data_IF_274576129193
#
_entry.id   IF_274576129193
#
_cell.length_a   1.000
_cell.length_b   1.000
_cell.length_c   1.000
_cell.angle_alpha   90.00
_cell.angle_beta   90.00
_cell.angle_gamma   90.00
#
_symmetry.space_group_name_H-M   'P 1'
#
loop_
_entity.id
_entity.type
_entity.pdbx_description
1 polymer ?
#
# COMPACT_ATOMS: atom_id res chain seq x y z
N UNK A 1 -29.40 -27.90 55.74
CA UNK A 1 -28.90 -27.73 54.36
C UNK A 1 -28.76 -26.56 53.85
N UNK A 2 -27.31 -25.76 53.99
CA UNK A 2 -26.94 -24.38 53.65
C UNK A 2 -27.74 -23.79 52.40
N UNK A 3 -28.26 -23.41 52.00
CA UNK A 3 -28.39 -22.07 50.90
C UNK A 3 -27.07 -21.65 50.62
N UNK A 4 -26.95 -21.71 49.53
CA UNK A 4 -25.37 -20.95 48.67
C UNK A 4 -26.37 -19.90 48.18
N UNK A 5 -25.87 -18.76 48.35
CA UNK A 5 -26.35 -17.30 47.53
C UNK A 5 -25.95 -17.39 46.34
N UNK A 6 -26.97 -16.98 45.26
CA UNK A 6 -27.19 -16.58 43.69
C UNK A 6 -26.19 -15.76 43.39
N UNK A 7 -25.38 -15.44 43.77
CA UNK A 7 -24.33 -14.09 43.40
C UNK A 7 -23.31 -14.94 41.89
N UNK A 8 -24.19 -14.64 40.81
CA UNK A 8 -23.41 -14.96 39.70
C UNK A 8 -22.97 -13.92 38.79
N UNK A 9 -22.49 -12.80 39.54
CA UNK A 9 -21.58 -11.45 39.12
C UNK A 9 -19.93 -11.92 39.29
N UNK A 10 -19.01 -12.09 38.26
CA UNK A 10 -17.61 -12.36 38.18
C UNK A 10 -17.28 -10.61 38.90
N UNK A 11 -16.09 -10.47 39.24
CA UNK A 11 -16.15 -9.26 39.90
C UNK A 11 -15.37 -8.47 39.28
N UNK A 12 -16.02 -7.13 39.38
CA UNK A 12 -15.86 -6.36 38.56
C UNK A 12 -14.14 -5.19 39.30
N UNK A 13 -13.35 -5.55 38.03
CA UNK A 13 -11.90 -4.90 38.51
C UNK A 13 -11.26 -3.70 38.89
N UNK A 14 -11.95 -2.94 39.77
CA UNK A 14 -12.05 -2.07 39.87
C UNK A 14 -13.08 -1.47 41.61
N UNK A 15 -12.42 -1.23 42.44
CA UNK A 15 -13.33 -0.37 43.70
C UNK A 15 -13.85 1.05 43.61
N UNK A 16 -15.05 1.42 44.02
CA UNK A 16 -15.91 2.77 43.83
C UNK A 16 -14.87 3.70 44.23
N UNK A 17 -14.47 3.56 45.73
CA UNK A 17 -13.07 4.32 45.80
C UNK A 17 -12.05 4.34 45.03
N UNK A 18 -11.44 3.52 44.12
CA UNK A 18 -10.31 3.57 43.56
C UNK A 18 -11.03 4.32 42.15
N UNK A 19 -12.52 4.16 42.14
CA UNK A 19 -13.01 5.11 40.74
C UNK A 19 -12.93 6.79 41.00
N UNK A 20 -13.32 6.44 42.74
CA UNK A 20 -13.32 8.42 42.85
C UNK A 20 -12.26 8.69 43.00
N UNK A 21 -11.11 8.41 43.71
CA UNK A 21 -9.95 8.77 44.30
C UNK A 21 -8.88 8.87 43.01
N UNK A 22 -9.27 7.87 41.94
CA UNK A 22 -9.01 8.04 40.42
C UNK A 22 -10.12 8.66 39.10
N UNK A 23 -10.29 9.91 40.00
CA UNK A 23 -11.65 10.19 39.09
C UNK A 23 -11.39 10.58 37.40
N UNK A 24 -11.64 9.63 36.58
CA UNK A 24 -11.40 9.46 35.13
C UNK A 24 -9.57 9.07 34.60
N UNK A 25 -9.32 8.55 36.02
CA UNK A 25 -7.77 8.42 36.12
C UNK A 25 -7.34 6.60 35.63
N UNK A 26 -8.00 6.49 34.97
CA UNK A 26 -8.05 5.10 34.44
C UNK A 26 -9.16 5.67 32.97
N UNK A 27 -8.89 6.80 32.50
CA UNK A 27 -8.91 7.14 31.10
C UNK A 27 -7.11 6.87 30.36
N UNK A 28 -6.20 6.65 31.84
CA UNK A 28 -5.65 5.64 31.35
C UNK A 28 -5.31 4.05 30.89
N UNK A 29 -6.89 3.70 30.34
CA UNK A 29 -7.05 3.57 29.11
C UNK A 29 -5.90 4.28 28.37
N UNK A 30 -4.39 3.24 28.36
CA UNK A 30 -3.11 3.48 26.79
C UNK A 30 -4.01 3.95 25.94
N UNK A 31 -4.12 5.29 25.58
CA UNK A 31 -5.05 5.42 24.72
C UNK A 31 -4.72 4.49 23.11
N UNK A 32 -5.35 3.73 23.05
CA UNK A 32 -5.01 2.56 22.33
C UNK A 32 -3.84 2.74 20.95
N UNK A 33 -2.30 2.29 21.46
CA UNK A 33 -1.87 3.07 20.69
C UNK A 33 -2.04 3.22 19.21
N UNK A 34 -2.15 4.73 18.52
CA UNK A 34 -2.85 4.80 17.01
C UNK A 34 -2.38 3.82 16.29
N UNK A 35 -2.70 2.63 15.92
CA UNK A 35 -2.51 2.14 14.43
C UNK A 35 -1.18 3.25 13.56
N UNK A 36 -0.02 2.41 13.62
CA UNK A 36 0.64 3.45 12.45
C UNK A 36 0.17 2.82 11.12
N UNK A 37 -0.07 3.76 10.40
CA UNK A 37 -0.14 3.78 8.96
C UNK A 37 0.40 2.38 8.57
N UNK A 38 0.62 1.71 7.42
CA UNK A 38 1.54 1.54 6.66
C UNK A 38 2.33 2.04 5.59
N UNK A 39 1.73 2.95 5.11
CA UNK A 39 2.19 4.11 4.04
C UNK A 39 2.11 5.26 4.87
N UNK A 40 3.09 5.72 5.97
CA UNK A 40 2.70 6.83 6.51
C UNK A 40 3.88 8.69 6.04
N UNK A 41 4.50 8.06 4.79
CA UNK A 41 5.35 9.33 4.04
C UNK A 41 4.21 10.00 3.02
N UNK A 42 2.64 9.12 2.61
CA UNK A 42 1.74 9.41 2.19
C UNK A 42 0.95 10.96 2.79
N UNK A 43 1.15 10.70 4.47
CA UNK A 43 0.34 11.64 4.99
C UNK A 43 -1.24 11.83 4.48
N UNK A 44 -1.81 10.47 5.08
CA UNK A 44 -3.08 10.55 4.72
C UNK A 44 -3.54 10.53 3.30
N UNK A 45 -3.01 10.72 2.20
CA UNK A 45 -3.32 10.92 1.15
C UNK A 45 -3.14 8.92 0.03
N UNK A 46 -4.32 9.12 -0.38
CA UNK A 46 -4.21 7.72 -1.51
C UNK A 46 -3.17 7.39 -2.51
N UNK A 47 -2.25 8.58 -3.01
CA UNK A 47 -1.44 8.44 -3.71
C UNK A 47 -0.84 9.77 -3.85
N UNK A 48 0.86 9.91 -4.25
CA UNK A 48 1.41 11.48 -4.29
C UNK A 48 1.96 11.34 -6.06
N UNK A 49 2.04 12.33 -5.79
CA UNK A 49 3.22 12.31 -6.60
C UNK A 49 4.77 12.59 -6.66
N UNK A 50 5.72 12.12 -7.46
CA UNK A 50 6.94 12.70 -7.08
C UNK A 50 7.73 12.35 -8.37
N UNK A 51 9.32 12.59 -7.86
CA UNK A 51 10.38 12.79 -9.24
C UNK A 51 11.22 11.34 -8.86
N UNK A 52 11.45 10.69 -10.12
CA UNK A 52 12.53 9.70 -9.58
C UNK A 52 14.14 9.92 -9.71
N UNK A 53 14.69 10.26 -8.32
CA UNK A 53 16.22 10.20 -8.05
C UNK A 53 17.03 9.00 -8.58
N UNK A 54 16.74 7.94 -8.70
CA UNK A 54 17.25 6.87 -9.50
C UNK A 54 16.54 5.25 -9.51
N UNK A 55 16.75 4.61 -10.48
CA UNK A 55 16.08 3.16 -11.02
C UNK A 55 16.84 2.34 -10.04
N UNK A 56 16.31 1.51 -9.07
CA UNK A 56 16.96 0.65 -8.31
C UNK A 56 16.31 -0.99 -8.85
N UNK A 57 17.72 -2.08 -8.98
CA UNK A 57 17.26 -3.35 -8.90
C UNK A 57 17.53 -4.02 -7.79
N UNK A 58 16.36 -4.22 -7.06
CA UNK A 58 16.67 -5.38 -5.58
C UNK A 58 16.77 -6.44 -5.04
N UNK A 59 17.50 -7.35 -4.40
CA UNK A 59 16.91 -8.57 -4.47
C UNK A 59 15.93 -8.52 -3.23
N UNK A 60 15.21 -9.75 -3.63
CA UNK A 60 14.12 -10.31 -2.03
C UNK A 60 14.58 -11.27 -1.33
N UNK A 61 14.27 -11.19 0.04
CA UNK A 61 14.45 -11.95 0.96
C UNK A 61 14.53 -13.06 1.03
N UNK A 62 15.26 -14.17 1.85
CA UNK A 62 15.16 -15.74 1.42
C UNK A 62 13.51 -15.84 2.07
N UNK A 63 13.13 -16.88 1.33
CA UNK A 63 13.29 -18.35 0.64
C UNK A 63 13.49 -17.73 -1.34
N UNK A 64 12.47 -16.54 -1.30
CA UNK A 64 12.29 -15.81 -2.76
C UNK A 64 14.07 -15.86 -3.22
N UNK A 65 13.99 -15.64 -4.87
CA UNK A 65 15.17 -15.27 -5.44
C UNK A 65 14.62 -14.74 -6.89
N UNK A 66 14.89 -13.43 -7.40
CA UNK A 66 14.54 -12.44 -8.34
C UNK A 66 14.83 -11.23 -8.27
N UNK A 67 14.96 -10.35 -9.64
CA UNK A 67 15.45 -9.18 -9.97
C UNK A 67 14.01 -8.41 -9.21
N UNK A 68 14.07 -7.70 -8.33
CA UNK A 68 12.78 -6.83 -8.30
C UNK A 68 13.04 -5.66 -8.49
N UNK A 69 12.32 -4.48 -9.68
CA UNK A 69 12.56 -3.33 -10.60
C UNK A 69 11.98 -2.54 -9.13
N UNK A 70 12.93 -1.69 -8.94
CA UNK A 70 12.20 -0.44 -7.89
C UNK A 70 12.80 0.90 -8.28
N UNK A 71 12.19 1.89 -7.78
CA UNK A 71 12.76 3.45 -7.67
C UNK A 71 13.03 3.83 -6.49
N UNK A 72 13.90 4.81 -6.57
CA UNK A 72 14.26 5.97 -5.13
C UNK A 72 13.36 6.95 -5.68
N UNK A 73 12.23 7.46 -5.03
CA UNK A 73 11.43 8.41 -5.40
C UNK A 73 11.57 9.83 -4.37
N UNK A 74 11.75 10.94 -4.97
CA UNK A 74 11.09 12.20 -4.20
C UNK A 74 9.71 12.26 -4.32
N UNK A 75 9.41 11.97 -3.48
CA UNK A 75 7.62 12.27 -3.31
C UNK A 75 7.43 14.45 -3.05
N UNK A 76 5.99 14.71 -3.68
CA UNK A 76 5.93 15.98 -3.27
C UNK A 76 6.16 16.97 -2.33
N UNK A 77 6.02 16.16 -1.13
CA UNK A 77 6.25 16.56 0.36
C UNK A 77 7.73 16.51 0.51
N UNK A 78 8.88 15.99 -0.10
CA UNK A 78 9.69 16.22 0.30
C UNK A 78 10.95 14.79 0.77
N UNK A 79 9.75 13.69 1.23
CA UNK A 79 9.95 12.49 1.56
C UNK A 79 10.99 11.88 0.40
N UNK A 80 12.04 11.19 0.46
CA UNK A 80 12.60 10.18 0.22
C UNK A 80 12.29 9.02 0.12
N UNK A 81 11.19 8.01 -1.05
CA UNK A 81 10.92 7.11 -0.29
C UNK A 81 11.82 5.76 -1.70
N UNK A 82 11.37 4.46 -1.53
CA UNK A 82 11.53 3.39 -2.11
C UNK A 82 9.90 2.89 -2.65
N UNK A 83 9.96 2.74 -3.94
CA UNK A 83 8.84 2.25 -4.67
C UNK A 83 8.82 1.09 -5.54
N UNK A 84 8.35 0.26 -5.72
CA UNK A 84 8.37 -1.27 -6.40
C UNK A 84 7.75 -0.43 -7.79
N UNK A 85 8.16 -0.84 -8.83
CA UNK A 85 7.79 -1.24 -9.85
C UNK A 85 6.67 -2.32 -10.56
N UNK A 86 5.57 -2.34 -10.38
CA UNK A 86 5.00 -3.29 -10.58
C UNK A 86 4.67 -3.71 -12.44
N UNK A 87 4.44 -5.29 -12.44
CA UNK A 87 4.65 -5.96 -13.54
C UNK A 87 6.23 -6.02 -15.07
N UNK A 88 5.88 -6.33 -16.10
CA UNK A 88 6.90 -6.59 -16.66
C UNK A 88 7.61 -5.43 -17.29
N UNK A 89 8.72 -5.17 -17.67
CA UNK A 89 9.29 -3.68 -18.65
C UNK A 89 9.24 -2.86 -17.79
N UNK A 90 9.69 -1.56 -18.11
CA UNK A 90 9.28 -0.11 -17.54
C UNK A 90 10.02 0.59 -18.08
N UNK A 91 9.32 1.74 -18.28
CA UNK A 91 10.64 2.90 -19.38
C UNK A 91 10.89 4.09 -18.18
N UNK A 92 10.51 3.96 -17.13
CA UNK A 92 10.82 4.79 -15.57
C UNK A 92 12.84 4.90 -15.63
N UNK A 93 13.22 6.57 -15.84
CA UNK A 93 14.36 6.97 -15.51
C UNK A 93 14.57 7.83 -14.85
N UNK A 94 15.91 8.40 -14.49
CA UNK A 94 16.06 9.49 -13.97
C UNK A 94 15.11 10.72 -14.19
N UNK A 95 14.99 11.66 -12.87
CA UNK A 95 13.73 13.03 -13.17
C UNK A 95 12.17 12.32 -13.75
N UNK A 96 12.05 11.31 -14.67
CA UNK A 96 11.10 11.00 -14.80
C UNK A 96 10.04 11.37 -13.21
N UNK A 97 8.85 11.85 -13.91
CA UNK A 97 7.45 11.97 -12.75
C UNK A 97 6.64 10.58 -12.59
N UNK A 98 6.26 10.00 -11.89
CA UNK A 98 5.70 8.91 -11.28
C UNK A 98 4.85 9.35 -9.99
N UNK A 99 3.75 8.75 -10.35
CA UNK A 99 2.50 8.40 -9.50
C UNK A 99 2.81 7.42 -8.28
N UNK A 100 2.68 7.87 -6.78
CA UNK A 100 3.27 6.62 -6.15
C UNK A 100 1.71 6.81 -5.64
N UNK A 101 1.58 5.12 -4.76
CA UNK A 101 0.77 4.67 -4.09
C UNK A 101 0.80 3.98 -2.99
N UNK A 102 0.13 3.80 -2.01
CA UNK A 102 0.75 2.71 -0.73
C UNK A 102 0.62 1.04 -1.75
N UNK A 103 1.21 0.63 -0.71
CA UNK A 103 1.13 -0.95 -0.66
C UNK A 103 2.78 -1.72 -0.29
N UNK A 104 2.69 -2.11 0.47
CA UNK A 104 3.87 -2.98 0.65
C UNK A 104 4.42 -4.13 -0.20
N UNK A 105 5.57 -4.49 -0.58
CA UNK A 105 6.23 -5.46 -1.52
C UNK A 105 6.38 -6.21 -0.40
N UNK A 106 6.05 -7.58 -0.27
CA UNK A 106 6.04 -8.84 1.31
C UNK A 106 7.31 -8.99 1.07
N UNK A 107 7.95 -9.10 0.13
CA UNK A 107 9.45 -10.01 -0.74
C UNK A 107 10.92 -9.04 0.02
N UNK A 108 10.27 -7.84 -0.39
CA UNK A 108 11.24 -6.32 0.21
C UNK A 108 10.94 -5.99 1.50
N UNK A 109 12.86 -6.39 1.62
CA UNK A 109 11.97 -5.16 3.63
C UNK A 109 12.21 -3.47 3.00
N UNK A 110 11.31 -3.01 3.94
CA UNK A 110 11.64 -1.38 3.57
C UNK A 110 10.83 -0.83 2.00
N UNK A 111 10.65 -1.73 1.57
CA UNK A 111 10.19 -1.20 -0.12
C UNK A 111 8.12 -1.23 0.23
N UNK A 112 7.47 0.11 0.97
CA UNK A 112 6.12 0.35 1.26
C UNK A 112 5.35 0.61 0.13
N UNK A 113 5.82 1.13 -0.44
CA UNK A 113 5.29 1.57 -1.64
C UNK A 113 5.10 0.96 -3.08
N UNK A 114 4.38 1.41 -3.80
CA UNK A 114 3.89 1.15 -5.67
C UNK A 114 4.10 2.10 -6.61
N UNK A 115 4.73 2.26 -7.21
CA UNK A 115 4.04 3.01 -8.41
C UNK A 115 3.00 2.69 -9.36
N UNK A 116 2.41 3.79 -9.68
CA UNK A 116 1.03 3.67 -10.50
C UNK A 116 1.67 3.41 -11.99
N UNK A 117 0.78 2.08 -12.84
CA UNK A 117 1.25 2.24 -14.21
C UNK A 117 0.10 3.08 -14.95
N UNK A 118 0.87 3.43 -16.23
CA UNK A 118 -0.13 4.11 -17.52
C UNK A 118 -0.51 5.71 -16.76
N UNK A 119 0.45 6.19 -15.79
CA UNK A 119 0.01 7.45 -14.89
C UNK A 119 1.50 8.21 -14.96
N UNK A 120 1.28 9.79 -15.25
CA UNK A 120 2.19 10.23 -15.54
C UNK A 120 3.50 10.16 -16.69
N UNK A 121 4.56 9.78 -16.30
CA UNK A 121 6.20 9.47 -17.16
C UNK A 121 5.95 7.97 -17.30
N UNK A 122 5.46 6.75 -16.49
CA UNK A 122 5.16 5.95 -16.54
C UNK A 122 4.09 4.58 -16.90
N UNK A 123 4.83 4.66 -18.33
CA UNK A 123 3.96 3.68 -19.25
C UNK A 123 2.65 2.28 -18.61
N UNK A 124 2.27 2.19 -18.88
CA UNK A 124 1.10 0.44 -19.28
C UNK A 124 2.22 -0.27 -19.37
N UNK A 125 1.88 -1.86 -18.78
CA UNK A 125 2.97 -2.72 -19.58
C UNK A 125 2.00 -3.19 -20.79
N UNK A 126 3.13 -3.20 -21.76
CA UNK A 126 2.72 -4.00 -22.86
C UNK A 126 2.31 -5.33 -22.89
N UNK A 127 1.42 -5.44 -24.55
CA UNK A 127 0.75 -6.65 -24.58
C UNK A 127 -0.05 -6.90 -23.07
N UNK A 128 -0.48 -6.41 -22.34
CA UNK A 128 -0.87 -7.14 -21.06
C UNK A 128 -2.88 -7.21 -21.18
N UNK A 129 -3.01 -8.95 -21.28
CA UNK A 129 -4.09 -8.81 -21.38
C UNK A 129 -5.25 -9.27 -20.43
N UNK A 130 -4.57 -9.85 -19.12
CA UNK A 130 -5.40 -9.75 -18.02
C UNK A 130 -5.14 -8.66 -17.28
N UNK A 131 -5.80 -8.72 -16.22
CA UNK A 131 -5.88 -7.47 -14.77
C UNK A 131 -5.03 -6.26 -15.82
N UNK A 132 -5.65 -5.73 -16.58
CA UNK A 132 -5.16 -4.55 -17.45
C UNK A 132 -5.56 -3.44 -16.89
N UNK A 133 -6.39 -3.18 -16.00
CA UNK A 133 -6.63 -1.61 -15.29
C UNK A 133 -5.63 -1.66 -14.25
N UNK A 134 -5.22 -2.40 -13.69
CA UNK A 134 -3.37 -2.33 -12.33
C UNK A 134 -2.73 -1.84 -13.57
N UNK A 135 -2.19 -2.41 -14.32
CA UNK A 135 -0.81 -1.69 -15.21
C UNK A 135 -1.13 -1.25 -16.23
N UNK A 136 -2.76 -0.01 -16.30
CA UNK A 136 -2.57 0.73 -17.14
C UNK A 136 -2.37 -0.08 -18.36
N UNK A 137 -2.90 -0.57 -19.23
CA UNK A 137 -2.72 -1.35 -20.47
C UNK A 137 -4.20 -0.71 -20.91
N UNK A 138 -4.27 -0.40 -22.36
CA UNK A 138 -5.75 -0.07 -22.30
C UNK A 138 -6.35 -1.34 -23.44
N UNK A 139 -7.29 -1.56 -23.71
CA UNK A 139 -7.92 -2.80 -24.12
C UNK A 139 -7.49 -3.08 -25.61
N UNK A 140 -7.20 -4.02 -26.10
CA UNK A 140 -6.68 -4.30 -27.65
C UNK A 140 -8.14 -4.86 -27.92
N UNK A 141 -8.29 -4.99 -29.16
CA UNK A 141 -9.44 -5.41 -29.47
C UNK A 141 -8.62 -6.62 -30.19
N UNK A 142 -9.09 -8.18 -30.40
CA UNK A 142 -8.68 -9.19 -31.42
C UNK A 142 -8.45 -8.68 -32.83
N UNK A 143 -6.85 -8.57 -33.34
CA UNK A 143 -6.95 -7.97 -34.86
C UNK A 143 -8.14 -8.86 -35.66
N UNK A 144 -8.33 -9.72 -35.52
CA UNK A 144 -9.23 -10.90 -36.39
C UNK A 144 -10.84 -9.86 -36.05
N UNK A 145 -10.86 -9.38 -35.03
CA UNK A 145 -12.54 -8.89 -34.97
C UNK A 145 -12.22 -7.58 -35.70
N UNK A 146 -10.90 -6.86 -35.16
CA UNK A 146 -10.96 -5.06 -35.43
C UNK A 146 -10.93 -5.43 -37.48
N UNK A 147 -10.37 -6.28 -38.23
CA UNK A 147 -10.55 -6.57 -39.84
C UNK A 147 -11.96 -6.88 -39.99
N UNK A 148 -13.14 -7.51 -39.18
CA UNK A 148 -14.11 -7.80 -39.51
C UNK A 148 -15.46 -6.36 -39.69
N UNK A 149 -15.07 -5.59 -38.77
CA UNK A 149 -15.69 -4.14 -38.78
C UNK A 149 -15.28 -2.88 -39.75
N UNK A 150 -14.26 -3.29 -40.48
CA UNK A 150 -13.89 -2.34 -41.76
C UNK A 150 -14.15 -3.62 -42.68
N UNK A 151 -14.59 -4.25 -42.77
CA UNK A 151 -15.51 -5.33 -44.46
C UNK A 151 -16.81 -5.01 -44.32
N UNK A 152 -18.02 -4.65 -43.26
CA UNK A 152 -19.18 -3.99 -43.45
C UNK A 152 -19.62 -2.57 -43.60
N UNK A 153 -18.07 -1.78 -44.26
CA UNK A 153 -18.29 -0.73 -44.61
C UNK A 153 -17.48 -0.38 -46.03
#
# INVERSE_FOLDING_TARGET
MVMRPFSSTAPVNATINQIRKTGLYKINRKRAKAKETESPDLDRNPQKHGVVLKVVVLKPRKPNSANRKACRVRLSNGKVVTAYIPGEGHNAQEHSVVAVRGGRTKDLPGVKYKCIRGSQDLAGVHNRRNGRSKYGSKFIPNPRSAAIANHFL
#
